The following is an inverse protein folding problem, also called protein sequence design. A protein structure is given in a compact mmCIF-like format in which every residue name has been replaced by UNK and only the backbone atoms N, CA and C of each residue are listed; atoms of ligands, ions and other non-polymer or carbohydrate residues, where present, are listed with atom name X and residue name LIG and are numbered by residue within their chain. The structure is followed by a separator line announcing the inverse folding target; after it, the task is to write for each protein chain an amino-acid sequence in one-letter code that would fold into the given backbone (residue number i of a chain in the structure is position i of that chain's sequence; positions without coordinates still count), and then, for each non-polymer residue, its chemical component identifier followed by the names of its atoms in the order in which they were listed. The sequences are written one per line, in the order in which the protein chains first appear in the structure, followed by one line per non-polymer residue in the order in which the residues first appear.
data_IF_170098640392
#
_entry.id   IF_170098640392
#
_cell.length_a   1.000
_cell.length_b   1.000
_cell.length_c   1.000
_cell.angle_alpha   90.00
_cell.angle_beta   90.00
_cell.angle_gamma   90.00
#
_symmetry.space_group_name_H-M   'P 1'
#
loop_
_entity.id
_entity.type
_entity.pdbx_description
1 polymer ?
#
# COMPACT_ATOMS: atom_id res chain seq x y z
N UNK A 1 8.78 -10.79 8.11
CA UNK A 1 8.11 -10.43 9.18
C UNK A 1 7.17 -9.39 9.11
N UNK A 2 5.79 -9.49 8.80
CA UNK A 2 4.96 -8.54 8.34
C UNK A 2 4.83 -7.42 9.46
N UNK A 3 5.71 -6.43 9.67
CA UNK A 3 5.60 -5.60 10.82
C UNK A 3 4.46 -4.90 10.85
N UNK A 4 3.86 -4.45 10.16
CA UNK A 4 2.49 -3.95 10.03
C UNK A 4 1.26 -4.46 9.10
N UNK A 5 -0.01 -5.25 9.80
CA UNK A 5 -0.95 -5.63 8.99
C UNK A 5 -1.45 -4.87 7.89
N UNK A 6 -2.08 -4.90 6.55
CA UNK A 6 -2.60 -4.74 5.52
C UNK A 6 -3.85 -3.72 6.01
N UNK A 7 -4.57 -4.28 7.28
CA UNK A 7 -5.82 -3.46 7.50
C UNK A 7 -5.23 -2.54 8.47
N UNK A 8 -4.30 -2.61 9.41
CA UNK A 8 -4.17 -1.21 10.13
C UNK A 8 -3.89 -0.26 9.51
N UNK A 9 -2.92 -0.54 8.07
CA UNK A 9 -2.46 0.89 7.44
C UNK A 9 -3.80 1.33 6.45
N UNK A 10 -4.32 0.58 6.23
CA UNK A 10 -5.68 0.90 5.03
C UNK A 10 -6.54 1.93 6.19
N UNK A 11 -6.66 1.75 7.71
CA UNK A 11 -7.53 2.01 8.51
C UNK A 11 -6.87 3.43 8.67
N UNK A 12 -5.59 3.87 8.95
CA UNK A 12 -4.49 5.13 9.10
C UNK A 12 -4.92 6.05 7.69
N UNK A 13 -4.75 4.93 6.67
CA UNK A 13 -5.16 5.81 5.56
C UNK A 13 -6.56 6.88 4.76
N UNK A 14 -7.76 5.55 5.73
CA UNK A 14 -8.91 6.39 5.90
C UNK A 14 -9.24 7.40 6.53
N UNK A 15 -8.68 6.91 7.80
CA UNK A 15 -8.58 7.95 9.01
C UNK A 15 -7.92 9.49 8.39
N UNK A 16 -6.63 9.25 7.58
CA UNK A 16 -6.27 10.54 7.42
C UNK A 16 -6.98 11.33 6.62
N UNK A 17 -7.99 10.67 5.02
CA UNK A 17 -8.46 11.09 4.53
C UNK A 17 -9.87 11.61 4.83
N UNK A 18 -10.28 11.60 6.05
CA UNK A 18 -11.62 12.13 7.25
C UNK A 18 -11.03 13.10 7.70
N UNK A 19 -9.59 13.24 8.41
CA UNK A 19 -8.72 14.27 9.11
C UNK A 19 -9.13 15.29 7.60
N UNK A 20 -8.86 14.85 6.28
CA UNK A 20 -8.12 15.86 5.76
C UNK A 20 -9.28 16.32 5.14
N UNK A 21 -10.54 15.66 5.02
CA UNK A 21 -12.15 16.38 4.75
C UNK A 21 -12.38 16.90 5.86
N UNK A 22 -12.39 17.35 6.80
CA UNK A 22 -12.18 17.57 8.06
C UNK A 22 -11.93 19.32 8.18
N UNK A 23 -10.22 19.14 8.12
CA UNK A 23 -9.86 20.24 7.38
C UNK A 23 -9.66 21.04 6.58
N UNK A 24 -10.61 20.77 5.33
CA UNK A 24 -10.87 21.49 3.84
C UNK A 24 -12.43 22.13 4.73
N UNK A 25 -12.79 21.90 5.33
CA UNK A 25 -14.47 22.65 6.31
C UNK A 25 -13.67 23.72 7.21
N UNK A 26 -12.61 23.57 7.79
CA UNK A 26 -12.15 23.75 9.32
C UNK A 26 -11.67 25.10 8.79
N UNK A 27 -10.33 24.76 8.76
CA UNK A 27 -9.09 25.96 8.09
C UNK A 27 -8.07 24.64 7.12
N UNK A 28 -8.75 25.07 6.00
CA UNK A 28 -7.43 24.80 4.89
C UNK A 28 -5.46 25.13 4.97
N UNK A 29 -5.94 26.42 5.65
CA UNK A 29 -4.39 27.49 5.77
C UNK A 29 -3.66 26.65 6.77
N UNK A 30 -4.09 25.61 7.40
CA UNK A 30 -3.43 25.33 8.90
C UNK A 30 -2.71 23.92 8.06
N UNK A 31 -2.89 23.52 6.74
CA UNK A 31 -2.76 22.29 6.32
C UNK A 31 -1.39 22.99 5.12
N UNK A 32 -1.68 23.81 4.14
CA UNK A 32 -0.88 24.98 3.08
C UNK A 32 -0.08 25.53 3.77
N UNK A 33 -0.04 25.97 5.00
CA UNK A 33 1.29 26.77 5.80
C UNK A 33 1.99 26.04 6.37
N UNK A 34 2.09 24.64 6.72
CA UNK A 34 3.05 24.07 7.51
C UNK A 34 4.41 23.73 6.89
N UNK A 35 4.70 24.19 8.02
CA UNK A 35 6.33 24.31 7.28
C UNK A 35 7.25 22.95 6.28
N UNK A 36 6.98 22.10 6.13
CA UNK A 36 7.24 20.98 5.72
C UNK A 36 6.85 21.10 4.17
N UNK A 37 5.57 21.49 3.82
CA UNK A 37 5.00 21.67 3.09
C UNK A 37 5.52 23.02 2.57
N UNK A 38 5.75 23.95 2.92
CA UNK A 38 6.38 25.07 2.49
C UNK A 38 7.95 25.17 2.16
N UNK A 39 8.64 23.59 2.73
CA UNK A 39 10.09 23.69 2.45
C UNK A 39 10.07 23.13 1.52
N UNK A 40 9.25 21.73 1.06
CA UNK A 40 9.33 20.88 -0.01
C UNK A 40 8.89 21.62 -1.08
N UNK A 41 7.91 22.65 -1.20
CA UNK A 41 7.57 23.30 -2.45
C UNK A 41 8.49 24.22 -2.97
N UNK A 42 9.28 25.10 -1.98
CA UNK A 42 10.60 25.63 -1.90
C UNK A 42 11.67 25.07 -2.85
N UNK A 43 11.71 23.18 -1.88
CA UNK A 43 12.73 22.95 -3.09
C UNK A 43 12.74 22.46 -4.39
N UNK A 44 11.17 21.79 -4.92
CA UNK A 44 10.71 21.70 -5.87
C UNK A 44 10.34 22.79 -7.02
N UNK A 45 10.41 24.16 -6.26
CA UNK A 45 9.71 25.72 -7.13
C UNK A 45 8.56 25.46 -7.63
N UNK A 46 7.82 24.85 -6.44
CA UNK A 46 6.03 24.54 -7.09
C UNK A 46 5.84 25.94 -6.46
N UNK A 47 4.68 26.31 -7.37
CA UNK A 47 3.72 27.59 -6.81
C UNK A 47 2.88 27.21 -5.25
N UNK A 48 2.83 28.17 -4.43
CA UNK A 48 2.10 28.18 -3.27
C UNK A 48 0.92 28.86 -3.49
N UNK A 49 -0.08 27.71 -3.61
CA UNK A 49 -1.45 27.70 -3.69
C UNK A 49 -1.79 28.51 -2.60
N UNK A 50 -2.51 29.71 -2.48
CA UNK A 50 -3.06 30.68 -1.41
C UNK A 50 -4.65 30.37 -1.64
N UNK A 51 -5.40 29.16 -1.09
CA UNK A 51 -7.14 29.55 -0.88
C UNK A 51 -7.41 30.11 0.29
N UNK A 52 -8.34 30.87 -0.32
CA UNK A 52 -9.32 31.77 1.05
C UNK A 52 -9.92 30.84 1.72
N UNK A 53 -9.76 31.09 3.00
CA UNK A 53 -11.00 30.11 4.14
C UNK A 53 -12.29 29.85 3.74
N UNK A 54 -12.81 30.91 2.86
CA UNK A 54 -14.37 31.45 2.65
C UNK A 54 -14.52 30.71 1.13
N UNK A 55 -13.71 29.89 0.60
CA UNK A 55 -13.96 29.19 -1.02
C UNK A 55 -14.88 28.05 -1.21
N UNK A 56 -16.12 28.47 -1.99
CA UNK A 56 -17.20 27.65 -1.65
C UNK A 56 -16.24 26.28 -2.76
N UNK A 57 -15.63 26.68 -3.41
CA UNK A 57 -14.53 25.05 -3.18
C UNK A 57 -14.20 24.03 -2.38
N UNK A 58 -13.58 24.54 -1.67
CA UNK A 58 -13.16 23.82 -0.22
C UNK A 58 -14.46 22.88 0.55
N UNK A 59 -15.69 23.32 0.03
CA UNK A 59 -16.91 21.95 0.37
C UNK A 59 -17.25 21.05 -0.56
N UNK A 60 -16.84 20.90 -1.68
CA UNK A 60 -17.13 20.50 -2.79
C UNK A 60 -15.65 19.38 -2.52
N UNK A 61 -14.15 19.86 -2.43
CA UNK A 61 -12.77 18.94 -2.39
C UNK A 61 -13.38 17.97 -0.93
N UNK A 62 -13.40 18.88 0.15
CA UNK A 62 -14.33 18.17 1.49
C UNK A 62 -15.11 16.99 1.35
N UNK A 63 -16.14 17.22 0.32
CA UNK A 63 -16.98 16.06 -0.02
C UNK A 63 -16.59 14.92 -0.89
N UNK A 64 -15.37 15.22 -1.63
CA UNK A 64 -14.59 14.28 -2.18
C UNK A 64 -13.60 13.31 -1.59
N UNK A 65 -12.82 14.05 -0.41
CA UNK A 65 -12.63 12.99 0.01
C UNK A 65 -12.68 12.39 1.03
N UNK A 66 -14.06 12.54 1.87
CA UNK A 66 -15.13 11.94 2.76
C UNK A 66 -15.74 10.83 1.81
N UNK A 67 -15.82 10.91 0.36
CA UNK A 67 -16.64 9.84 -0.29
C UNK A 67 -15.72 9.07 -0.82
N UNK A 68 -14.06 9.40 -0.94
CA UNK A 68 -12.84 8.72 -1.53
C UNK A 68 -12.43 7.77 0.09
N UNK A 69 -12.64 8.46 1.34
CA UNK A 69 -12.61 7.34 2.38
C UNK A 69 -14.02 6.41 2.85
N UNK A 70 -14.60 6.92 2.48
CA UNK A 70 -16.27 5.87 2.09
C UNK A 70 -15.98 5.01 1.36
N UNK A 71 -15.41 4.70 0.41
CA UNK A 71 -15.07 4.04 -1.12
C UNK A 71 -13.93 2.85 -0.69
N UNK A 72 -13.15 3.47 0.65
CA UNK A 72 -12.21 2.42 0.95
C UNK A 72 -12.79 2.00 2.27
N UNK A 73 -13.60 2.41 3.12
CA UNK A 73 -14.22 1.95 4.26
C UNK A 73 -14.81 0.32 4.13
N UNK A 74 -16.03 0.66 2.72
CA UNK A 74 -16.65 -0.61 2.57
C UNK A 74 -15.85 -2.00 2.52
N UNK A 75 -14.94 -1.96 1.48
CA UNK A 75 -14.26 -2.91 1.52
C UNK A 75 -13.62 -3.83 2.23
N UNK A 76 -12.71 -2.57 3.12
CA UNK A 76 -12.34 -3.15 4.61
C UNK A 76 -13.34 -3.79 5.53
N UNK A 77 -14.09 -2.92 5.60
CA UNK A 77 -15.90 -3.88 6.68
C UNK A 77 -16.15 -5.32 5.80
N UNK A 78 -15.92 -5.59 4.98
CA UNK A 78 -16.09 -7.09 4.14
C UNK A 78 -15.00 -7.76 4.09
N UNK A 79 -13.59 -7.36 4.70
CA UNK A 79 -12.37 -8.10 4.59
C UNK A 79 -12.31 -8.78 2.91
N UNK A 80 -12.52 -7.83 2.33
CA UNK A 80 -12.15 -8.39 0.64
C UNK A 80 -10.49 -7.98 0.27
N UNK A 81 -10.11 -8.89 0.63
CA UNK A 81 -8.23 -8.98 0.65
C UNK A 81 -8.12 -8.90 -1.12
N UNK A 82 -8.77 -9.76 -1.71
CA UNK A 82 -8.76 -10.02 -3.34
C UNK A 82 -8.73 -8.39 -4.07
N UNK A 83 -9.71 -7.52 -3.86
CA UNK A 83 -9.78 -6.43 -4.08
C UNK A 83 -8.95 -5.34 -3.59
N UNK A 84 -8.51 -5.68 -2.82
CA UNK A 84 -7.19 -4.50 -2.28
C UNK A 84 -5.95 -4.66 -2.89
N UNK A 85 -5.72 -6.24 -3.68
CA UNK A 85 -4.53 -6.87 -4.19
C UNK A 85 -4.45 -5.70 -5.91
N UNK A 86 -6.04 -5.66 -6.07
CA UNK A 86 -6.27 -4.93 -7.51
C UNK A 86 -6.15 -3.53 -7.35
N UNK A 87 -7.04 -2.95 -6.99
CA UNK A 87 -7.23 -1.38 -6.33
C UNK A 87 -6.22 -0.60 -6.23
N UNK A 88 -5.47 -1.24 -5.40
CA UNK A 88 -4.11 -0.38 -4.67
C UNK A 88 -3.24 -0.30 -5.57
N UNK A 89 -2.16 -1.31 -6.14
CA UNK A 89 -1.33 -0.80 -7.40
C UNK A 89 -1.87 0.17 -8.49
N UNK A 90 -3.06 -0.46 -8.88
CA UNK A 90 -3.99 0.82 -9.70
C UNK A 90 -3.74 2.16 -9.76
N UNK A 91 -4.49 2.24 -8.45
CA UNK A 91 -4.54 3.49 -7.98
C UNK A 91 -2.94 4.44 -7.41
N UNK A 92 -2.33 3.54 -7.28
CA UNK A 92 -0.40 3.96 -7.21
C UNK A 92 -0.10 4.35 -8.26
N UNK A 93 -0.34 3.73 -9.71
CA UNK A 93 0.16 3.94 -11.19
C UNK A 93 -0.99 5.74 -11.29
N UNK A 94 -1.96 5.46 -11.11
CA UNK A 94 -2.89 6.50 -10.78
C UNK A 94 -2.06 7.83 -10.43
N UNK A 95 -1.44 8.01 -8.92
CA UNK A 95 -1.37 9.23 -8.65
C UNK A 95 0.39 9.47 -8.98
N UNK A 96 1.18 8.20 -9.56
CA UNK A 96 2.39 8.29 -9.54
C UNK A 96 1.94 8.89 -11.38
N UNK A 97 1.32 8.90 -12.32
CA UNK A 97 1.17 9.44 -13.17
C UNK A 97 0.72 11.50 -13.14
N UNK A 98 -0.34 11.27 -11.89
CA UNK A 98 -0.65 12.93 -11.79
C UNK A 98 0.63 13.99 -11.07
N UNK A 99 0.93 12.77 -10.20
CA UNK A 99 2.13 13.68 -9.63
C UNK A 99 3.49 13.90 -10.40
N UNK A 100 3.87 13.10 -10.95
CA UNK A 100 4.55 13.25 -12.49
C UNK A 100 4.21 14.12 -13.46
N UNK A 101 2.99 14.63 -14.21
CA UNK A 101 2.25 15.69 -14.94
C UNK A 101 2.26 17.03 -14.02
N UNK A 102 2.02 16.88 -12.84
CA UNK A 102 2.40 17.81 -11.94
C UNK A 102 3.29 18.62 -12.12
N UNK A 103 4.61 17.81 -12.20
CA UNK A 103 5.81 18.36 -12.23
C UNK A 103 6.39 18.55 -13.29
N UNK A 104 5.95 17.76 -14.46
CA UNK A 104 6.51 18.12 -15.92
C UNK A 104 5.68 19.52 -16.59
N UNK A 105 4.51 19.61 -16.12
CA UNK A 105 3.56 20.43 -16.82
C UNK A 105 3.69 21.74 -16.27
N UNK A 106 4.66 22.86 -16.20
CA UNK A 106 4.76 23.80 -15.81
C UNK A 106 4.01 25.26 -16.12
N UNK A 107 3.33 24.97 -17.66
CA UNK A 107 2.75 25.74 -17.86
C UNK A 107 1.21 25.20 -18.01
N UNK A 108 0.64 24.62 -16.74
CA UNK A 108 -0.91 24.55 -16.71
C UNK A 108 -0.62 24.62 -15.10
N UNK A 109 -0.70 25.93 -14.55
CA UNK A 109 -1.10 26.58 -12.99
C UNK A 109 -1.85 25.65 -12.46
N UNK A 110 -3.07 24.65 -13.24
CA UNK A 110 -4.24 24.05 -12.63
C UNK A 110 -3.67 22.76 -11.97
N UNK A 111 -2.17 22.32 -12.87
CA UNK A 111 -2.10 20.87 -12.23
C UNK A 111 -0.27 21.18 -11.62
N UNK A 112 0.21 22.28 -12.05
CA UNK A 112 1.39 22.58 -11.29
C UNK A 112 1.06 23.40 -10.24
N UNK A 113 0.48 22.72 -9.26
CA UNK A 113 0.21 23.13 -8.01
C UNK A 113 1.16 22.18 -6.38
N UNK A 114 1.64 23.09 -5.56
CA UNK A 114 2.47 22.26 -4.27
C UNK A 114 0.99 21.34 -3.40
N UNK A 115 -0.10 21.62 -3.13
CA UNK A 115 -1.08 21.65 -2.68
C UNK A 115 -1.36 19.48 -3.58
N UNK A 116 -1.49 19.47 -4.82
CA UNK A 116 -1.66 18.72 -5.41
C UNK A 116 -0.66 17.68 -5.71
N UNK A 117 0.56 18.08 -5.74
CA UNK A 117 2.20 17.31 -5.76
C UNK A 117 2.03 16.79 -4.23
N UNK A 118 1.88 17.78 -3.27
CA UNK A 118 2.22 17.07 -1.67
C UNK A 118 1.16 15.98 -1.53
N UNK A 119 0.32 15.99 -1.88
CA UNK A 119 -1.18 15.45 -1.93
C UNK A 119 -0.69 13.93 -2.35
N UNK A 120 -0.46 14.32 -3.88
CA UNK A 120 0.15 12.70 -4.35
C UNK A 120 1.06 12.33 -4.33
N UNK A 121 2.31 13.17 -3.96
CA UNK A 121 3.04 12.06 -3.39
C UNK A 121 2.91 11.47 -1.67
N UNK A 122 2.49 12.07 -0.83
CA UNK A 122 1.94 10.90 0.50
C UNK A 122 0.61 10.20 0.13
N UNK A 123 -0.04 10.09 -1.21
CA UNK A 123 -0.67 9.04 -1.87
C UNK A 123 0.37 8.19 -2.52
N UNK A 124 1.08 8.19 -3.19
CA UNK A 124 2.17 7.20 -3.59
C UNK A 124 2.97 6.79 -2.25
N UNK A 125 2.97 7.57 -1.58
CA UNK A 125 3.98 6.61 -0.01
C UNK A 125 3.14 6.06 0.28
N UNK A 126 1.69 5.86 1.23
CA UNK A 126 0.95 5.49 1.48
C UNK A 126 0.31 4.27 0.71
N UNK A 127 0.15 4.52 -0.18
CA UNK A 127 -0.12 3.35 -1.08
C UNK A 127 0.59 2.60 -1.21
N UNK A 128 2.11 2.89 -1.26
CA UNK A 128 3.28 2.03 -1.61
C UNK A 128 3.42 1.36 -0.25
N UNK A 129 3.19 1.90 0.90
CA UNK A 129 3.36 0.87 2.27
C UNK A 129 2.31 -0.02 1.84
N UNK A 130 0.70 0.45 1.79
CA UNK A 130 -0.24 -0.44 1.72
C UNK A 130 -0.19 -1.60 0.85
N UNK A 131 0.89 -1.15 -0.37
CA UNK A 131 1.41 -2.59 -1.19
C UNK A 131 1.87 -3.76 -0.79
N UNK A 132 3.34 -3.17 -0.37
CA UNK A 132 4.02 -3.92 0.50
C UNK A 132 3.78 -4.66 1.30
N UNK A 133 2.81 -4.53 2.15
CA UNK A 133 1.84 -5.01 3.68
C UNK A 133 1.51 -6.08 2.81
N UNK A 134 0.29 -5.84 1.64
CA UNK A 134 -0.63 -6.52 1.22
C UNK A 134 0.49 -7.87 0.24
N UNK A 135 1.69 -7.37 0.20
CA UNK A 135 2.48 -8.35 -0.55
C UNK A 135 2.62 -9.01 -0.01
N UNK A 136 3.02 -9.28 1.64
CA UNK A 136 3.71 -9.74 2.61
C UNK A 136 2.84 -10.89 2.94
N UNK A 137 1.37 -9.90 3.22
CA UNK A 137 0.80 -11.06 3.72
C UNK A 137 0.18 -12.12 2.59
N UNK A 138 -0.11 -11.46 1.53
CA UNK A 138 -0.32 -12.55 0.20
C UNK A 138 0.94 -13.41 0.57
N UNK A 139 1.87 -13.52 0.44
CA UNK A 139 3.24 -14.18 0.60
C UNK A 139 2.80 -15.19 1.78
N UNK A 140 3.04 -14.78 2.86
CA UNK A 140 2.63 -16.05 4.28
C UNK A 140 1.45 -16.69 4.36
N UNK A 141 0.09 -16.31 3.02
CA UNK A 141 -1.09 -17.15 2.77
C UNK A 141 -0.39 -18.37 1.86
N UNK A 142 0.53 -17.38 0.74
CA UNK A 142 0.82 -18.66 -0.37
C UNK A 142 1.25 -19.67 0.90
N UNK A 143 2.15 -19.78 1.31
CA UNK A 143 3.34 -20.17 2.15
C UNK A 143 2.46 -21.47 3.35
N UNK A 144 1.57 -20.86 3.91
CA UNK A 144 0.70 -21.55 5.00
C UNK A 144 -0.40 -22.60 3.68
N UNK A 145 -0.80 -22.23 2.67
CA UNK A 145 -1.28 -23.03 1.43
C UNK A 145 -0.43 -24.26 1.37
N UNK A 146 0.79 -24.04 0.82
CA UNK A 146 1.64 -25.13 0.69
C UNK A 146 1.85 -26.09 1.75
N UNK A 147 2.32 -25.70 3.00
CA UNK A 147 2.65 -26.58 3.98
C UNK A 147 1.38 -27.26 4.39
N UNK A 148 -0.07 -26.61 4.27
CA UNK A 148 -1.32 -27.96 4.64
C UNK A 148 -1.32 -28.42 3.15
N UNK A 149 -1.12 -28.23 2.38
CA UNK A 149 -0.97 -29.22 1.04
C UNK A 149 -0.03 -30.37 1.02
N UNK A 150 0.68 -30.08 1.24
CA UNK A 150 2.29 -31.10 1.39
C UNK A 150 1.91 -31.75 3.11
N UNK A 151 0.95 -31.39 4.52
CA UNK A 151 0.60 -32.42 4.87
C UNK A 151 -0.42 -33.51 4.89
N UNK A 152 -1.32 -32.68 4.15
CA UNK A 152 -2.53 -33.38 3.62
C UNK A 152 -1.55 -34.56 2.70
N UNK A 153 -0.94 -33.99 1.99
CA UNK A 153 -0.21 -35.22 1.02
C UNK A 153 0.63 -35.82 1.40
N UNK A 154 1.35 -35.94 2.70
CA UNK A 154 1.47 -36.94 3.87
C UNK A 154 0.91 -37.68 4.62
N UNK A 155 -0.64 -37.05 4.99
CA UNK A 155 -1.12 -38.00 5.62
C UNK A 155 -1.83 -38.97 4.75
N UNK A 156 -1.89 -38.90 3.56
CA UNK A 156 -2.70 -39.80 2.88
C UNK A 156 -1.56 -40.47 2.06
N UNK A 157 -0.33 -40.53 1.77
CA UNK A 157 0.75 -41.57 1.39
C UNK A 157 1.24 -42.13 2.43
N UNK A 158 1.15 -41.96 3.70
CA UNK A 158 1.12 -42.80 5.02
C UNK A 158 2.66 -42.80 5.33
N UNK A 159 3.70 -42.27 4.71
CA UNK A 159 4.95 -41.82 5.36
C UNK A 159 5.15 -40.50 6.44
N UNK A 160 5.64 -41.16 7.59
CA UNK A 160 6.01 -40.02 8.71
C UNK A 160 6.98 -39.45 8.16
N UNK A 161 7.19 -37.92 8.13
CA UNK A 161 8.56 -37.32 8.12
C UNK A 161 9.63 -37.80 8.88
N UNK A 162 9.71 -39.02 9.80
CA UNK A 162 10.48 -39.58 10.42
C UNK A 162 11.06 -40.29 9.55
N UNK A 163 10.40 -41.14 8.63
CA UNK A 163 11.14 -42.34 7.75
C UNK A 163 11.81 -41.72 6.48
N UNK A 164 11.53 -40.30 6.14
CA UNK A 164 12.64 -39.81 5.13
C UNK A 164 13.83 -39.78 6.10
N UNK A 165 14.02 -38.99 7.20
CA UNK A 165 15.04 -38.37 8.11
C UNK A 165 16.09 -40.00 8.10
N UNK A 166 15.23 -41.17 8.49
CA UNK A 166 16.17 -42.18 8.59
C UNK A 166 16.38 -42.89 7.40
N UNK A 167 15.91 -42.54 5.82
CA UNK A 167 16.09 -42.91 4.73
C UNK A 167 17.19 -41.82 4.16
N UNK A 168 17.27 -40.81 4.66
CA UNK A 168 18.19 -40.00 4.59
C UNK A 168 19.46 -40.41 5.08
N UNK A 169 19.77 -40.62 6.14
CA UNK A 169 20.88 -41.50 6.93
C UNK A 169 21.38 -41.93 6.55
N UNK A 170 20.18 -43.18 6.07
CA UNK A 170 20.43 -44.85 6.04
C UNK A 170 21.13 -44.86 4.35
N UNK A 171 20.78 -43.74 3.62
CA UNK A 171 21.51 -43.26 1.89
C UNK A 171 22.50 -43.16 2.32
N UNK A 172 22.97 -42.30 3.50
CA UNK A 172 24.42 -41.33 3.54
C UNK A 172 25.25 -42.62 4.22
N UNK A 173 24.88 -43.84 4.88
CA UNK A 173 26.08 -44.77 5.66
C UNK A 173 26.32 -45.80 4.35
N UNK A 174 25.61 -46.54 3.53
CA UNK A 174 26.39 -46.91 2.59
C UNK A 174 27.13 -46.21 1.40
N UNK A 175 28.72 -46.01 1.47
CA UNK A 175 29.49 -45.65 -0.08
C UNK A 175 29.03 -46.41 -1.06
N UNK A 176 29.13 -45.81 -2.25
CA UNK A 176 29.24 -46.19 -3.66
C UNK A 176 30.49 -47.05 -3.85
N UNK A 177 30.37 -48.39 -3.66
CA UNK A 177 31.34 -48.95 -4.14
C UNK A 177 31.07 -49.92 -5.88
N UNK A 178 31.20 -48.66 -6.75
CA UNK A 178 31.10 -49.34 -8.12
C UNK A 178 31.70 -48.84 -8.95
N UNK A 179 32.94 -48.23 -9.05
CA UNK A 179 33.85 -48.19 -9.98
C UNK A 179 35.14 -48.96 -10.04
N UNK A 180 34.84 -50.28 -10.72
CA UNK A 180 35.53 -50.49 -11.35
C UNK A 180 35.45 -51.88 -12.18
N UNK A 181 35.64 -52.18 -13.65
CA UNK A 181 35.50 -53.29 -14.63
C UNK A 181 34.92 -52.64 -16.21
#
# INVERSE_FOLDING_TARGET
MAIISSSKVLFVRIAFLFALSYYCLKDVEFILRNSTLVAFSHSMNLPQLVINKHSSQLGLFSLLFFFAGLHDLIPLLEKNHTYFLSIVPTRLTFFFIVTGLSFYQEHNLYLHNNAVFAYGFIEIWTNFLIFTSLREERNTRFEEKERVLAADYYKYDGNTPADQQELAEDASTFPEEAEDS
#
